data_IF_884292276358
#
_entry.id   IF_884292276358
#
_cell.length_a   1.000
_cell.length_b   1.000
_cell.length_c   1.000
_cell.angle_alpha   90.00
_cell.angle_beta   90.00
_cell.angle_gamma   90.00
#
_symmetry.space_group_name_H-M   'P 1'
#
loop_
_entity.id
_entity.type
_entity.pdbx_description
1 polymer ?
#
# COMPACT_ATOMS: atom_id res chain seq x y z
N UNK A 1 0.77 9.55 11.83
CA UNK A 1 1.42 10.15 10.35
C UNK A 1 2.56 9.10 9.86
N UNK A 2 2.84 9.38 8.40
CA UNK A 2 3.11 8.23 7.57
C UNK A 2 4.98 8.66 7.57
N UNK A 3 5.75 7.50 8.07
CA UNK A 3 7.35 7.58 7.97
C UNK A 3 7.77 7.99 7.31
N UNK A 4 8.78 8.68 7.02
CA UNK A 4 9.56 9.91 6.21
C UNK A 4 10.45 8.98 5.15
N UNK A 5 11.06 7.67 4.82
CA UNK A 5 11.31 6.74 4.18
C UNK A 5 10.01 6.59 3.09
N UNK A 6 8.65 6.51 3.45
CA UNK A 6 7.42 6.27 2.53
C UNK A 6 7.15 7.69 1.73
N UNK A 7 7.84 8.61 2.13
CA UNK A 7 7.42 9.65 1.56
C UNK A 7 8.01 10.15 -0.05
N UNK A 8 8.80 9.49 -0.35
CA UNK A 8 9.11 9.40 -1.95
C UNK A 8 8.28 8.79 -2.57
N UNK A 9 6.79 8.02 -2.28
CA UNK A 9 6.25 7.17 -2.86
C UNK A 9 5.04 8.07 -3.17
N UNK A 10 4.92 8.61 -2.77
CA UNK A 10 3.50 9.75 -2.07
C UNK A 10 4.27 11.49 -2.65
N UNK A 11 4.99 11.39 -4.13
CA UNK A 11 5.56 12.86 -4.39
C UNK A 11 4.34 13.77 -5.14
N UNK A 12 3.15 13.33 -5.01
CA UNK A 12 1.84 13.73 -5.70
C UNK A 12 0.96 14.57 -4.53
N UNK A 13 1.28 14.07 -3.43
CA UNK A 13 0.49 14.80 -2.46
C UNK A 13 1.45 15.20 -1.09
N UNK A 14 0.81 15.99 -0.66
CA UNK A 14 1.96 16.39 1.14
C UNK A 14 1.50 15.68 2.07
N UNK A 15 2.23 14.67 1.69
CA UNK A 15 2.91 13.01 2.23
C UNK A 15 2.95 13.44 4.02
N UNK A 16 3.03 14.31 4.41
CA UNK A 16 3.51 14.94 5.67
C UNK A 16 2.02 15.31 6.63
N UNK A 17 1.36 15.23 6.17
CA UNK A 17 -0.17 15.53 6.59
C UNK A 17 -0.83 14.29 5.95
N UNK A 18 -0.47 13.41 5.45
CA UNK A 18 -1.19 11.91 5.18
C UNK A 18 -1.66 11.12 6.20
N UNK A 19 -2.98 11.04 6.72
CA UNK A 19 -3.14 10.41 7.98
C UNK A 19 -3.48 8.77 7.72
N UNK A 20 -2.92 8.24 8.31
CA UNK A 20 -2.89 6.25 7.46
C UNK A 20 -4.37 5.97 7.82
N UNK A 21 -4.82 6.42 9.10
CA UNK A 21 -6.24 5.76 9.00
C UNK A 21 -7.34 6.27 8.06
N UNK A 22 -7.44 7.38 7.59
CA UNK A 22 -7.71 7.95 6.73
C UNK A 22 -8.00 7.59 5.67
N UNK A 23 -6.81 7.65 4.81
CA UNK A 23 -6.31 7.20 3.66
C UNK A 23 -5.63 5.72 3.63
N UNK A 24 -5.65 4.64 4.24
CA UNK A 24 -5.73 3.24 4.44
C UNK A 24 -5.51 3.09 2.83
N UNK A 25 -6.60 2.87 2.49
CA UNK A 25 -6.80 1.95 0.49
C UNK A 25 -5.74 2.83 0.41
N UNK A 26 -5.35 4.49 -0.31
CA UNK A 26 -4.53 4.84 -0.82
C UNK A 26 -3.28 4.63 -0.62
N UNK A 27 -3.32 4.58 0.71
CA UNK A 27 -1.54 4.31 1.27
C UNK A 27 -0.96 2.31 0.55
N UNK A 28 -1.90 1.66 0.87
CA UNK A 28 -1.84 0.41 0.62
C UNK A 28 -1.74 -0.07 -0.66
N UNK A 29 -2.63 0.79 -1.61
CA UNK A 29 -2.56 0.68 -3.33
C UNK A 29 -1.25 1.47 -3.50
N UNK A 30 -0.90 2.48 -3.37
CA UNK A 30 0.68 2.97 -3.47
C UNK A 30 1.54 2.04 -3.42
N UNK A 31 2.23 1.51 -2.25
CA UNK A 31 3.14 1.13 -1.58
C UNK A 31 2.95 -0.46 -2.04
N UNK A 32 1.97 -1.29 -2.43
CA UNK A 32 1.65 -2.63 -3.39
C UNK A 32 1.94 -2.48 -4.52
N UNK A 33 1.81 -1.15 -5.53
CA UNK A 33 2.03 -0.76 -6.73
C UNK A 33 3.32 -0.80 -6.95
N UNK A 34 4.19 0.36 -5.55
CA UNK A 34 5.74 0.74 -6.11
C UNK A 34 6.15 0.68 -5.02
N UNK A 35 5.88 -0.15 -3.60
CA UNK A 35 6.79 -0.12 -2.53
C UNK A 35 8.29 -1.14 -2.92
N UNK A 36 9.21 -0.53 -1.91
CA UNK A 36 10.64 -1.90 -2.02
C UNK A 36 9.99 -2.57 -0.56
N UNK A 37 10.75 -3.64 -0.34
CA UNK A 37 10.98 -4.03 0.99
C UNK A 37 10.72 -3.87 2.20
N UNK A 38 11.15 -2.35 2.30
CA UNK A 38 11.17 -1.42 3.91
C UNK A 38 9.51 -0.90 4.07
N UNK A 39 9.20 -0.48 2.28
CA UNK A 39 7.44 -0.16 2.42
C UNK A 39 6.36 -1.73 2.52
N UNK A 40 6.53 -2.58 2.16
CA UNK A 40 6.29 -3.88 2.55
C UNK A 40 6.06 -4.24 3.81
N UNK A 41 6.88 -3.99 4.50
CA UNK A 41 7.36 -4.95 5.69
C UNK A 41 6.48 -3.73 6.86
N UNK A 42 6.60 -2.34 6.30
CA UNK A 42 5.88 -1.31 7.41
C UNK A 42 4.54 -1.59 6.89
N UNK A 43 4.21 -2.13 5.76
CA UNK A 43 2.80 -2.74 5.35
C UNK A 43 2.21 -3.19 6.10
N UNK A 44 2.88 -4.49 6.58
CA UNK A 44 2.71 -5.88 7.26
C UNK A 44 2.80 -5.53 8.79
N UNK A 45 3.01 -4.33 9.56
CA UNK A 45 3.17 -4.26 10.98
C UNK A 45 1.96 -3.22 10.83
N UNK A 46 1.51 -2.45 10.18
CA UNK A 46 -0.27 -1.76 9.76
C UNK A 46 -1.30 -1.58 10.04
N UNK A 47 -1.27 -3.48 9.12
CA UNK A 47 -2.59 -3.58 8.36
C UNK A 47 -2.85 -4.60 8.13
N UNK A 48 -3.96 -4.98 8.53
CA UNK A 48 -4.24 -6.72 8.29
C UNK A 48 -4.17 -7.10 7.10
N UNK A 49 -4.39 -8.50 6.88
CA UNK A 49 -4.55 -9.02 5.32
C UNK A 49 -5.63 -9.15 4.74
N UNK A 50 -6.97 -8.58 5.42
CA UNK A 50 -8.64 -8.28 5.35
C UNK A 50 -7.95 -7.08 4.04
N UNK A 51 -7.15 -5.93 4.75
CA UNK A 51 -7.33 -4.37 3.93
C UNK A 51 -6.36 -4.65 2.22
N UNK A 52 -5.59 -5.59 2.59
CA UNK A 52 -5.04 -5.95 1.12
C UNK A 52 -6.26 -6.62 0.27
N UNK A 53 -6.63 -7.43 1.06
CA UNK A 53 -7.56 -8.28 0.07
C UNK A 53 -8.65 -7.42 -0.34
N UNK A 54 -8.93 -5.92 0.42
CA UNK A 54 -10.21 -5.12 -0.06
C UNK A 54 -9.29 -4.63 -1.59
N UNK A 55 -8.08 -4.22 -1.25
CA UNK A 55 -7.54 -3.25 -2.25
C UNK A 55 -7.28 -3.82 -3.14
N UNK A 56 -6.46 -5.21 -3.49
CA UNK A 56 -6.28 -5.96 -4.80
C UNK A 56 -7.40 -6.60 -5.32
N UNK A 57 -8.56 -6.29 -4.74
CA UNK A 57 -9.98 -6.74 -5.68
C UNK A 57 -10.96 -5.22 -6.07
N UNK A 58 -10.50 -4.21 -5.64
CA UNK A 58 -11.43 -2.89 -5.75
C UNK A 58 -10.52 -2.06 -6.35
N UNK A 59 -8.79 -1.93 -5.74
CA UNK A 59 -7.95 -1.25 -6.70
C UNK A 59 -8.22 -1.39 -8.65
N UNK A 60 -8.51 -0.08 -9.19
CA UNK A 60 -8.24 0.43 -10.58
C UNK A 60 -6.75 0.09 -10.94
N UNK A 61 -6.04 1.18 -9.81
CA UNK A 61 -5.05 1.60 -10.40
C UNK A 61 -3.50 0.49 -9.72
N UNK A 62 -4.22 -0.83 -8.98
CA UNK A 62 -2.85 -1.57 -9.49
C UNK A 62 -2.50 -2.17 -10.31
N UNK A 63 -2.03 -2.32 -11.15
CA UNK A 63 -1.62 -3.52 -12.22
C UNK A 63 -2.13 -5.26 -12.68
N UNK A 64 -2.25 -6.05 -13.54
CA UNK A 64 -2.54 -6.90 -13.22
C UNK A 64 -1.24 -7.95 -12.84
N UNK A 65 0.06 -7.22 -13.21
CA UNK A 65 1.51 -8.19 -12.23
C UNK A 65 1.44 -7.86 -11.10
N UNK A 66 1.57 -6.77 -10.74
CA UNK A 66 0.92 -6.72 -8.83
C UNK A 66 0.34 -7.22 -8.29
N UNK A 67 -0.65 -7.13 -8.60
CA UNK A 67 -2.01 -8.34 -7.99
C UNK A 67 -1.67 -9.81 -8.33
N UNK A 68 -1.12 -10.19 -9.07
CA UNK A 68 -0.75 -11.81 -9.11
C UNK A 68 0.31 -11.93 -8.41
N UNK A 69 1.23 -11.00 -8.47
CA UNK A 69 2.30 -11.36 -7.55
C UNK A 69 1.56 -11.42 -5.55
N UNK A 70 1.35 -10.06 -5.85
CA UNK A 70 0.61 -10.03 -4.38
C UNK A 70 -0.84 -11.47 -3.79
N UNK A 71 -1.19 -11.74 -4.78
CA UNK A 71 -2.38 -13.08 -4.46
C UNK A 71 -1.26 -13.91 -4.20
N UNK A 72 -0.04 -14.41 -5.06
CA UNK A 72 0.65 -15.71 -5.08
C UNK A 72 1.41 -15.23 -2.76
N UNK A 73 1.88 -14.28 -3.08
CA UNK A 73 2.70 -14.15 -1.83
C UNK A 73 1.50 -13.89 -0.38
N UNK A 74 0.60 -13.55 -0.25
CA UNK A 74 -0.26 -13.11 0.68
C UNK A 74 -1.28 -14.65 0.83
N UNK A 75 -1.76 -15.26 -0.13
CA UNK A 75 -2.33 -16.31 -0.28
C UNK A 75 -3.65 -15.86 -0.24
N UNK A 76 -4.32 -14.83 -1.08
CA UNK A 76 -5.35 -14.34 -1.33
C UNK A 76 -6.45 -15.33 -2.33
#
# INVERSE_FOLDING_TARGET
MLPKHLHKYFWDVESRKLDIKKYKFYIIERLLEMGDDEAVKWLNKNFQKSDFNEVLQKSRRISDRSRNYWNLVLGC
#
